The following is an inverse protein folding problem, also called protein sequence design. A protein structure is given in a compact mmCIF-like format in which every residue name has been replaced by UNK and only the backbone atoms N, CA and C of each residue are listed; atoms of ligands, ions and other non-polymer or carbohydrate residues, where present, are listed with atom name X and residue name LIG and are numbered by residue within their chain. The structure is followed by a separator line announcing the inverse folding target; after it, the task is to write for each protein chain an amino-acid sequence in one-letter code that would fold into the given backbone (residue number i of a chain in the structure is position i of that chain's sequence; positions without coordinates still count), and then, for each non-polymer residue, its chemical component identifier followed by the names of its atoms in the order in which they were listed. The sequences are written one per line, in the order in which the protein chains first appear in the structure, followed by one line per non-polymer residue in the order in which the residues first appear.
data_IF_026626247858
#
_entry.id   IF_026626247858
#
_cell.length_a   1.000
_cell.length_b   1.000
_cell.length_c   1.000
_cell.angle_alpha   90.00
_cell.angle_beta   90.00
_cell.angle_gamma   90.00
#
_symmetry.space_group_name_H-M   'P 1'
#
loop_
_entity.id
_entity.type
_entity.pdbx_description
1 polymer ?
#
# COMPACT_ATOMS: atom_id res chain seq x y z
N UNK A 1 15.99 -25.08 1.07
CA UNK A 1 14.29 -25.54 0.58
C UNK A 1 14.15 -24.36 -0.56
N UNK A 2 13.60 -24.96 -0.97
CA UNK A 2 12.58 -23.85 -2.70
C UNK A 2 11.32 -23.15 -1.22
N UNK A 3 11.33 -21.87 -1.66
CA UNK A 3 10.46 -20.90 -1.13
C UNK A 3 9.57 -20.82 -1.61
N UNK A 4 8.01 -21.18 -0.90
CA UNK A 4 6.85 -21.17 -1.85
C UNK A 4 6.25 -19.61 -2.10
N UNK A 5 5.68 -19.31 -2.94
CA UNK A 5 5.59 -17.68 -3.72
C UNK A 5 4.66 -17.58 -2.39
N UNK A 6 3.75 -18.13 -1.24
CA UNK A 6 3.06 -17.04 -0.68
C UNK A 6 4.35 -16.68 0.60
N UNK A 7 5.49 -17.71 0.43
CA UNK A 7 6.79 -17.35 1.67
C UNK A 7 7.29 -16.08 1.20
N UNK A 8 7.73 -16.44 0.01
CA UNK A 8 8.65 -15.30 -0.78
C UNK A 8 7.87 -13.86 -0.13
N UNK A 9 6.39 -13.91 -1.17
CA UNK A 9 5.82 -12.59 -0.93
C UNK A 9 5.87 -11.67 0.77
N UNK A 10 5.72 -12.28 1.26
CA UNK A 10 5.57 -12.26 2.83
C UNK A 10 7.10 -11.57 3.65
N UNK A 11 7.99 -12.41 2.99
CA UNK A 11 9.34 -12.10 3.12
C UNK A 11 9.42 -11.02 2.89
N UNK A 12 9.68 -10.67 1.31
CA UNK A 12 9.50 -9.47 0.43
C UNK A 12 8.98 -8.24 1.07
N UNK A 13 7.65 -8.31 1.15
CA UNK A 13 6.93 -7.81 2.00
C UNK A 13 6.87 -6.71 3.41
N UNK A 14 7.79 -7.82 4.22
CA UNK A 14 8.40 -7.63 5.25
C UNK A 14 9.75 -6.35 5.28
N UNK A 15 10.45 -6.94 4.15
CA UNK A 15 11.80 -5.90 3.90
C UNK A 15 11.31 -4.69 3.80
N UNK A 16 10.31 -4.69 2.60
CA UNK A 16 9.76 -3.75 2.38
C UNK A 16 9.17 -2.47 3.12
N UNK A 17 8.64 -3.34 4.22
CA UNK A 17 7.82 -2.65 5.39
C UNK A 17 8.87 -2.43 6.04
N UNK A 18 10.32 -2.90 6.48
CA UNK A 18 10.74 -2.73 7.40
C UNK A 18 11.71 -1.49 7.05
N UNK A 19 11.64 -1.23 5.69
CA UNK A 19 12.57 -0.12 5.18
C UNK A 19 11.61 1.72 5.17
N UNK A 20 10.36 1.71 5.23
CA UNK A 20 9.22 2.39 5.71
C UNK A 20 9.32 2.48 6.60
N UNK A 21 9.49 1.78 7.81
CA UNK A 21 9.42 1.81 9.40
C UNK A 21 10.94 2.98 9.62
N UNK A 22 12.17 2.74 8.78
CA UNK A 22 13.56 3.07 8.80
C UNK A 22 13.36 4.74 8.31
N UNK A 23 12.61 4.90 7.31
CA UNK A 23 12.64 5.81 6.50
C UNK A 23 11.56 7.21 7.13
N UNK A 24 10.35 6.67 7.51
CA UNK A 24 9.19 7.09 7.76
C UNK A 24 9.43 8.56 8.55
N UNK A 25 10.45 8.56 9.51
CA UNK A 25 10.93 9.52 10.36
C UNK A 25 11.70 10.08 10.16
N UNK A 26 12.72 10.08 9.35
CA UNK A 26 13.95 9.99 8.88
C UNK A 26 14.24 11.67 8.25
N UNK A 27 14.57 12.78 8.61
CA UNK A 27 14.67 14.16 8.32
C UNK A 27 15.56 14.25 7.07
N UNK A 28 14.92 14.91 6.09
CA UNK A 28 15.71 15.21 4.56
C UNK A 28 15.73 13.68 3.64
N UNK A 29 15.02 12.74 4.13
CA UNK A 29 14.39 11.95 3.21
C UNK A 29 13.30 11.83 2.76
N UNK A 30 12.86 12.31 1.20
CA UNK A 30 11.31 12.56 0.28
C UNK A 30 10.64 11.52 0.37
N UNK A 31 9.56 11.99 0.41
CA UNK A 31 8.35 11.89 1.14
C UNK A 31 7.82 10.48 -0.30
N UNK A 32 8.19 10.49 -1.31
CA UNK A 32 7.77 9.34 -2.66
C UNK A 32 8.59 8.43 -1.88
N UNK A 33 10.13 8.28 -1.57
CA UNK A 33 10.47 7.17 -1.23
C UNK A 33 9.76 6.59 0.02
N UNK A 34 9.21 6.95 0.83
CA UNK A 34 8.77 6.75 2.19
C UNK A 34 7.64 5.79 1.89
N UNK A 35 6.83 6.67 0.99
CA UNK A 35 5.49 6.13 0.10
C UNK A 35 5.67 5.00 -0.99
N UNK A 36 6.61 5.09 -1.71
CA UNK A 36 7.41 3.87 -2.42
C UNK A 36 7.03 2.35 -1.81
N UNK A 37 8.14 1.94 -1.01
CA UNK A 37 8.05 1.12 0.01
C UNK A 37 6.89 0.93 0.99
N UNK A 38 6.29 1.83 1.15
CA UNK A 38 4.39 1.09 1.92
C UNK A 38 3.84 0.81 0.95
N UNK A 39 3.94 1.14 -0.27
CA UNK A 39 2.98 0.28 -1.55
C UNK A 39 3.15 -0.77 -2.00
N UNK A 40 4.78 -0.98 -2.23
CA UNK A 40 5.25 -1.98 -2.31
C UNK A 40 5.33 -3.22 -1.41
N UNK A 41 5.12 -2.81 0.08
CA UNK A 41 5.06 -3.47 1.29
C UNK A 41 3.86 -3.89 1.43
N UNK A 42 2.95 -3.27 0.74
CA UNK A 42 1.10 -3.44 0.96
C UNK A 42 0.98 -4.57 -0.19
N UNK A 43 1.21 -4.07 -1.55
CA UNK A 43 1.10 -5.34 -2.53
C UNK A 43 1.24 -6.40 -2.18
N UNK A 44 2.61 -6.52 -1.87
CA UNK A 44 3.05 -7.73 -1.91
C UNK A 44 2.62 -8.34 -0.47
N UNK A 45 2.34 -7.81 0.43
CA UNK A 45 1.53 -8.78 1.59
C UNK A 45 0.03 -9.09 1.14
N UNK A 46 -0.79 -8.62 0.39
CA UNK A 46 -2.47 -8.83 -0.40
C UNK A 46 -2.05 -9.85 -1.40
N UNK A 47 -0.96 -9.89 -2.05
CA UNK A 47 -0.67 -10.93 -2.86
C UNK A 47 -0.20 -12.50 -1.90
N UNK A 48 0.49 -12.30 -0.82
CA UNK A 48 1.22 -13.38 -0.52
C UNK A 48 -0.40 -14.14 0.74
N UNK A 49 -1.70 -12.93 1.01
CA UNK A 49 -2.38 -13.71 1.82
C UNK A 49 -3.51 -14.57 0.21
N UNK A 50 -3.06 -13.92 -0.92
CA UNK A 50 -4.07 -14.47 -2.42
C UNK A 50 -3.40 -15.36 -2.48
N UNK A 51 -1.78 -16.07 -2.53
CA UNK A 51 -1.51 -17.00 -2.32
C UNK A 51 -1.91 -18.19 -1.75
N UNK A 52 -1.86 -19.85 -2.23
CA UNK A 52 -2.38 -21.03 -1.73
C UNK A 52 -0.49 -21.58 -0.52
N UNK A 53 -1.10 -22.27 0.54
CA UNK A 53 0.13 -22.27 1.19
C UNK A 53 0.80 -23.78 0.22
N UNK A 54 2.35 -24.23 -0.03
CA UNK A 54 3.10 -24.43 -0.60
C UNK A 54 3.01 -24.64 -2.57
N UNK A 55 2.12 -23.48 -2.84
CA UNK A 55 2.16 -23.08 -4.26
C UNK A 55 3.37 -23.02 -4.81
N UNK A 56 3.80 -23.14 -5.55
CA UNK A 56 5.26 -23.11 -6.29
C UNK A 56 5.17 -22.22 -8.04
N UNK A 57 3.58 -21.91 -8.03
CA UNK A 57 3.68 -21.22 -9.40
C UNK A 57 2.90 -19.45 -8.94
N UNK A 58 3.72 -18.69 -9.24
CA UNK A 58 3.35 -17.22 -9.02
C UNK A 58 1.77 -16.51 -9.35
N UNK A 59 1.57 -16.20 -8.63
CA UNK A 59 0.08 -15.47 -8.66
C UNK A 59 -0.41 -14.41 -10.00
N UNK A 60 -1.29 -14.46 -10.85
CA UNK A 60 -2.07 -13.38 -11.51
C UNK A 60 -1.01 -12.53 -11.14
N UNK A 61 -0.54 -11.63 -12.48
CA UNK A 61 -0.17 -9.89 -12.05
C UNK A 61 -1.27 -8.94 -12.15
N UNK A 62 -1.81 -9.24 -10.63
CA UNK A 62 -2.94 -8.19 -10.62
C UNK A 62 -1.92 -6.98 -9.34
N UNK A 63 -2.05 -5.72 -10.03
CA UNK A 63 -1.61 -4.32 -9.19
C UNK A 63 -2.58 -4.09 -7.95
N UNK A 64 -3.57 -4.11 -8.45
CA UNK A 64 -4.77 -3.78 -7.47
C UNK A 64 -5.05 -4.84 -6.54
N UNK A 65 -4.40 -4.86 -5.28
CA UNK A 65 -4.48 -6.27 -4.72
C UNK A 65 -4.84 -6.17 -3.09
N UNK A 66 -4.51 -4.86 -2.57
CA UNK A 66 -4.51 -4.32 -1.41
C UNK A 66 -6.01 -3.34 -1.10
N UNK A 67 -6.11 -3.06 -1.68
CA UNK A 67 -7.76 -2.66 -1.27
C UNK A 67 -8.68 -3.57 -1.28
N UNK A 68 -8.29 -4.72 -1.96
CA UNK A 68 -9.38 -5.97 -2.01
C UNK A 68 -9.33 -6.35 -0.81
N UNK A 69 -7.86 -6.31 -0.70
CA UNK A 69 -7.69 -7.62 0.49
C UNK A 69 -8.48 -6.62 1.57
N UNK A 70 -8.56 -6.10 2.10
CA UNK A 70 -8.95 -5.21 3.20
C UNK A 70 -10.31 -5.26 2.89
N UNK A 71 -10.96 -5.18 2.19
CA UNK A 71 -12.49 -4.88 1.78
C UNK A 71 -12.69 -6.41 1.77
N UNK A 72 -12.44 -7.44 1.41
CA UNK A 72 -12.86 -8.74 1.28
C UNK A 72 -12.30 -9.99 2.03
N UNK A 73 -11.20 -9.98 1.66
CA UNK A 73 -10.34 -11.50 2.11
C UNK A 73 -10.05 -11.37 3.64
N UNK A 74 -9.58 -9.89 4.13
CA UNK A 74 -8.91 -10.02 5.58
C UNK A 74 -10.36 -9.71 6.47
N UNK A 75 -11.55 -9.84 5.68
CA UNK A 75 -12.66 -9.94 6.84
C UNK A 75 -12.99 -11.58 6.89
N UNK A 76 -12.52 -12.33 6.05
CA UNK A 76 -12.69 -13.98 6.35
C UNK A 76 -11.61 -14.36 7.65
N UNK A 77 -10.35 -13.84 7.18
CA UNK A 77 -9.48 -13.99 8.03
C UNK A 77 -9.25 -13.97 9.48
N UNK A 78 -9.89 -15.16 10.42
CA UNK A 78 -10.41 -15.08 11.58
C UNK A 78 -9.01 -14.94 12.90
N UNK A 79 -8.13 -15.28 11.91
CA UNK A 79 -6.49 -15.03 12.73
C UNK A 79 -5.81 -13.53 12.99
N UNK A 80 -6.70 -12.93 11.51
CA UNK A 80 -5.92 -11.51 11.50
C UNK A 80 -6.93 -10.65 12.35
N UNK A 81 -8.29 -11.10 12.87
CA UNK A 81 -9.20 -10.74 13.76
C UNK A 81 -8.51 -10.51 15.02
N UNK A 82 -7.79 -11.71 15.51
CA UNK A 82 -7.35 -11.87 16.86
C UNK A 82 -6.10 -11.01 16.98
N UNK A 83 -4.78 -10.75 15.91
CA UNK A 83 -3.86 -10.43 16.11
C UNK A 83 -4.20 -8.87 15.99
N UNK A 84 -5.58 -8.51 15.63
CA UNK A 84 -5.78 -6.55 15.07
C UNK A 84 -6.28 -7.04 17.03
N UNK A 85 -6.87 -7.59 17.86
CA UNK A 85 -7.27 -7.48 18.76
C UNK A 85 -8.49 -7.40 19.50
N UNK A 86 -9.77 -7.35 18.10
CA UNK A 86 -10.80 -7.73 17.98
C UNK A 86 -11.68 -8.78 18.92
N UNK A 87 -12.46 -8.45 19.86
CA UNK A 87 -13.76 -9.86 19.97
C UNK A 87 -14.57 -10.45 19.37
N UNK A 88 -14.98 -9.49 18.72
CA UNK A 88 -16.21 -9.97 17.25
C UNK A 88 -15.89 -9.29 15.88
N UNK A 89 -16.66 -10.18 15.12
CA UNK A 89 -16.44 -9.75 14.05
C UNK A 89 -16.87 -8.37 13.53
N UNK A 90 -18.28 -8.05 13.78
CA UNK A 90 -18.41 -6.63 13.11
C UNK A 90 -18.08 -5.64 14.05
N UNK A 91 -17.56 -5.47 15.40
CA UNK A 91 -16.53 -4.37 15.85
C UNK A 91 -15.17 -4.53 14.54
N UNK A 92 -14.84 -5.35 14.16
CA UNK A 92 -13.52 -5.89 13.07
C UNK A 92 -14.18 -5.33 11.63
N UNK A 93 -15.08 -6.03 11.81
CA UNK A 93 -15.72 -5.06 10.13
C UNK A 93 -16.21 -3.43 9.86
N UNK A 94 -16.20 -3.11 10.95
CA UNK A 94 -16.36 -1.79 10.97
C UNK A 94 -15.18 -0.82 10.42
N UNK A 95 -13.54 -1.70 11.57
CA UNK A 95 -12.46 -0.97 11.62
C UNK A 95 -11.77 -1.07 9.94
N UNK A 96 -11.98 -2.15 9.45
CA UNK A 96 -11.42 -2.44 8.11
C UNK A 96 -12.27 -1.64 7.20
N UNK A 97 -13.48 -1.91 7.10
CA UNK A 97 -14.16 -0.47 6.21
C UNK A 97 -14.10 0.88 6.66
N UNK A 98 -13.16 1.40 7.83
CA UNK A 98 -12.54 2.79 7.81
C UNK A 98 -11.20 2.54 7.29
N UNK A 99 -10.72 1.74 7.37
CA UNK A 99 -9.50 1.67 6.42
C UNK A 99 -9.62 1.78 5.33
N UNK A 100 -10.78 0.96 4.70
CA UNK A 100 -10.55 0.93 2.96
C UNK A 100 -10.05 1.78 2.48
N UNK A 101 -10.78 3.77 2.48
CA UNK A 101 -10.51 4.82 1.65
C UNK A 101 -8.43 4.68 1.73
N UNK A 102 -8.08 4.77 2.90
CA UNK A 102 -6.94 4.87 2.80
C UNK A 102 -5.82 3.47 2.27
N UNK A 103 -6.77 1.88 1.94
CA UNK A 103 -5.69 1.56 1.78
C UNK A 103 -6.15 1.57 -0.25
N UNK A 104 -7.06 1.96 -0.37
CA UNK A 104 -6.93 2.35 -1.66
C UNK A 104 -6.04 3.52 -2.58
N UNK A 105 -6.18 4.62 -1.37
CA UNK A 105 -5.37 5.58 -1.69
C UNK A 105 -3.78 5.41 -1.88
N UNK A 106 -3.27 4.19 -0.89
CA UNK A 106 -1.85 4.08 -0.93
C UNK A 106 -1.66 3.24 -2.03
N UNK A 107 -3.06 2.13 -2.77
CA UNK A 107 -3.15 1.63 -3.83
C UNK A 107 -2.65 2.21 -5.21
N UNK A 108 -3.34 2.65 -5.22
CA UNK A 108 -3.38 3.94 -6.18
C UNK A 108 -1.81 5.03 -6.05
N UNK A 109 -1.05 4.58 -5.51
CA UNK A 109 0.46 5.54 -5.49
C UNK A 109 1.20 4.67 -6.85
N UNK A 110 0.75 3.76 -7.05
CA UNK A 110 1.39 2.15 -8.19
C UNK A 110 0.35 3.13 -9.55
N UNK A 111 0.17 4.37 -9.95
CA UNK A 111 -0.63 4.31 -10.99
C UNK A 111 -0.41 3.36 -12.44
N UNK A 112 -1.52 2.19 -12.80
CA UNK A 112 -1.48 2.11 -13.98
C UNK A 112 -1.06 2.97 -15.30
N UNK A 113 -0.15 2.81 -15.74
CA UNK A 113 0.25 4.08 -17.12
C UNK A 113 -1.16 4.35 -17.69
N UNK A 114 -1.16 6.13 -18.03
CA UNK A 114 -1.73 6.75 -18.45
C UNK A 114 -3.00 7.69 -17.49
N UNK A 115 -2.63 7.50 -16.29
CA UNK A 115 -3.32 8.49 -15.57
C UNK A 115 -2.59 9.28 -15.01
N UNK A 116 -3.18 11.22 -15.11
CA UNK A 116 -2.47 12.19 -14.62
C UNK A 116 -2.58 12.49 -13.05
N UNK A 117 -1.68 11.30 -12.39
CA UNK A 117 -2.01 11.42 -10.36
C UNK A 117 -0.37 11.27 -10.10
N UNK A 118 -0.28 11.37 -8.86
CA UNK A 118 0.91 11.30 -8.30
C UNK A 118 1.35 9.82 -8.12
N UNK A 119 2.86 9.77 -8.67
CA UNK A 119 3.63 8.42 -8.70
C UNK A 119 4.79 8.36 -7.88
N UNK A 120 4.86 8.02 -6.96
CA UNK A 120 6.19 7.75 -6.01
C UNK A 120 7.43 7.22 -6.51
N UNK A 121 7.51 6.80 -7.36
CA UNK A 121 8.53 5.80 -8.40
C UNK A 121 9.20 6.24 -9.75
N UNK A 122 7.84 6.75 -10.68
CA UNK A 122 8.72 7.33 -11.63
C UNK A 122 7.96 8.93 -12.24
N UNK A 123 8.87 9.46 -12.44
CA UNK A 123 8.16 11.08 -13.21
C UNK A 123 6.78 10.58 -13.79
N UNK A 124 5.68 11.86 -13.61
CA UNK A 124 4.35 11.61 -14.27
C UNK A 124 4.21 12.85 -15.55
N UNK A 125 3.48 12.59 -16.11
CA UNK A 125 2.95 14.23 -16.59
C UNK A 125 1.53 14.28 -16.07
N UNK A 126 1.47 15.89 -16.21
CA UNK A 126 -0.02 16.33 -15.64
C UNK A 126 -0.23 17.88 -16.79
N UNK A 127 -1.61 17.58 -16.28
CA UNK A 127 -1.93 18.82 -16.80
C UNK A 127 -2.11 20.43 -15.85
N UNK A 128 -1.47 21.67 -15.92
CA UNK A 128 -1.42 22.57 -15.28
C UNK A 128 -2.37 23.30 -15.11
N UNK A 129 -3.34 23.21 -13.97
CA UNK A 129 -4.38 23.94 -14.04
C UNK A 129 -4.93 25.13 -13.61
N UNK A 130 -3.31 26.03 -13.89
CA UNK A 130 -3.20 27.24 -14.07
C UNK A 130 -3.10 28.07 -15.45
N UNK A 131 -2.65 27.18 -16.01
CA UNK A 131 -2.32 27.76 -17.66
C UNK A 131 -3.52 28.31 -17.91
N UNK A 132 -3.89 29.21 -18.51
CA UNK A 132 -4.53 29.89 -19.05
C UNK A 132 -4.72 29.27 -20.87
N UNK A 133 -6.25 29.02 -20.81
CA UNK A 133 -6.81 27.90 -21.61
C UNK A 133 -6.52 28.51 -23.38
N UNK A 134 -5.52 29.87 -23.62
CA UNK A 134 -4.99 30.45 -24.77
C UNK A 134 -3.48 29.19 -25.14
N UNK A 135 -2.89 28.95 -23.91
CA UNK A 135 -1.86 27.60 -24.18
C UNK A 135 -2.25 26.21 -23.80
N UNK A 136 -2.97 25.75 -24.89
CA UNK A 136 -3.37 24.16 -25.25
C UNK A 136 -1.80 23.51 -25.33
N UNK A 137 -1.64 22.62 -23.82
CA UNK A 137 -0.79 21.54 -24.19
C UNK A 137 0.55 21.56 -23.52
N UNK A 138 0.58 22.20 -22.43
CA UNK A 138 1.51 22.71 -21.78
C UNK A 138 1.83 21.61 -20.89
N UNK A 139 2.31 19.98 -21.10
CA UNK A 139 2.30 19.19 -20.39
C UNK A 139 3.03 19.28 -19.12
N UNK A 140 3.28 19.43 -17.95
CA UNK A 140 4.10 19.79 -16.71
C UNK A 140 4.71 18.00 -16.59
N UNK A 141 6.07 18.21 -16.30
CA UNK A 141 6.48 16.74 -15.95
C UNK A 141 6.43 16.92 -14.42
N UNK A 142 6.09 15.88 -13.72
CA UNK A 142 6.24 16.17 -12.24
C UNK A 142 7.56 14.85 -11.63
N UNK A 143 8.48 15.38 -10.84
CA UNK A 143 9.52 14.58 -10.70
C UNK A 143 9.38 14.24 -9.12
N UNK A 144 8.43 12.85 -8.64
CA UNK A 144 8.10 12.35 -7.05
C UNK A 144 9.16 12.95 -6.26
N UNK A 145 10.95 13.31 -6.40
CA UNK A 145 11.62 13.61 -5.53
C UNK A 145 11.22 15.12 -4.76
N UNK A 146 10.83 15.98 -6.28
CA UNK A 146 10.10 17.15 -6.09
C UNK A 146 8.91 17.56 -5.57
N UNK A 147 8.12 16.41 -6.06
CA UNK A 147 6.72 16.53 -5.23
C UNK A 147 6.39 16.30 -3.59
N UNK A 148 6.01 17.13 -2.95
CA UNK A 148 5.44 16.89 -1.70
C UNK A 148 4.78 16.33 -1.14
N UNK A 149 3.72 15.64 -1.87
CA UNK A 149 2.52 14.89 -1.61
C UNK A 149 1.93 15.29 -0.62
N UNK A 150 1.21 16.32 -0.44
CA UNK A 150 0.61 17.15 0.71
C UNK A 150 -0.67 16.60 0.99
N UNK A 151 -1.49 15.57 0.28
CA UNK A 151 -2.56 14.74 0.55
C UNK A 151 -1.85 13.78 1.85
N UNK A 152 -0.59 13.57 1.89
CA UNK A 152 -0.25 12.20 2.94
C UNK A 152 0.28 12.84 4.40
N UNK A 153 -0.33 12.50 4.99
CA UNK A 153 -0.14 12.64 6.70
C UNK A 153 0.45 11.19 6.95
N UNK A 154 1.64 10.60 6.93
CA UNK A 154 2.02 9.43 7.76
C UNK A 154 1.90 9.51 9.37
N UNK A 155 1.62 10.68 9.70
CA UNK A 155 1.50 10.60 11.30
C UNK A 155 -0.31 11.06 11.88
N UNK A 156 -0.88 10.87 10.78
CA UNK A 156 -2.60 11.21 10.88
C UNK A 156 -2.56 9.54 11.36
N UNK A 157 -4.58 9.68 12.24
CA UNK A 157 -4.84 8.87 13.34
C UNK A 157 -5.31 7.88 12.13
N UNK A 158 -5.16 7.78 10.82
CA UNK A 158 -5.90 7.08 9.97
C UNK A 158 -4.71 6.25 9.91
N UNK A 159 -3.47 6.80 9.30
CA UNK A 159 -1.95 5.89 8.88
C UNK A 159 -1.72 5.24 10.50
N UNK A 160 -1.99 5.59 11.65
CA UNK A 160 -1.63 4.62 12.75
C UNK A 160 -2.44 3.77 12.64
N UNK A 161 -3.24 3.75 12.29
CA UNK A 161 -4.40 2.62 12.47
C UNK A 161 -4.24 1.66 11.17
N UNK A 162 -3.63 1.87 10.29
CA UNK A 162 -3.58 1.65 8.85
C UNK A 162 -2.06 0.42 9.30
N UNK A 163 -1.16 1.07 9.84
CA UNK A 163 0.14 0.54 10.13
C UNK A 163 0.45 -0.65 11.12
N UNK A 164 -0.31 -0.21 12.06
CA UNK A 164 -1.00 -1.09 13.02
C UNK A 164 -1.79 -2.80 12.25
N UNK A 165 -2.49 -2.08 11.26
CA UNK A 165 -3.36 -3.30 10.96
C UNK A 165 -2.34 -4.17 9.80
N UNK A 166 -1.23 -3.39 8.87
CA UNK A 166 -0.15 -4.28 8.18
C UNK A 166 1.03 -4.74 9.37
N UNK A 167 1.24 -4.55 10.93
CA UNK A 167 1.82 -5.48 11.18
C UNK A 167 1.01 -6.43 12.18
N UNK A 168 -0.13 -6.42 12.44
CA UNK A 168 -1.51 -7.14 12.61
C UNK A 168 -1.28 -8.39 11.49
N UNK A 169 -1.06 -8.32 10.26
CA UNK A 169 -1.11 -8.79 9.02
C UNK A 169 0.35 -9.79 9.21
N UNK A 170 1.45 -9.48 9.15
CA UNK A 170 3.28 -9.53 8.61
C UNK A 170 2.82 -11.31 10.68
N UNK A 171 1.67 -10.73 11.31
CA UNK A 171 1.90 -11.91 12.72
C UNK A 171 1.17 -12.98 12.92
N UNK A 172 -0.58 -12.71 11.39
CA UNK A 172 -0.98 -13.41 11.24
C UNK A 172 -0.55 -14.27 9.85
N UNK A 173 0.53 -14.09 9.37
CA UNK A 173 1.27 -14.33 8.30
C UNK A 173 2.30 -15.33 8.91
N UNK A 174 2.57 -15.14 10.18
CA UNK A 174 3.97 -16.11 10.86
C UNK A 174 2.98 -17.35 11.72
N UNK A 175 1.68 -17.29 11.63
CA UNK A 175 0.97 -18.60 12.40
C UNK A 175 0.25 -19.54 11.34
#
# INVERSE_FOLDING_TARGET
MAQDWRRAFFMQARSDFAMFLRLKDIQGVEVCHRLHYLQMATEKLAKGFKCAIGDMQPPPRVHLAFAEFVRKQAKLLATLRRCCNFKTQESYNRYLNGLAPLARQIEELAPQSDVARPNPEYPWAGCNVNVRADQRGATTVFVPAEHLFSNWDLQSAGMRKMLKFIEACFQAAST
#
